data_IF_764388553675
#
_entry.id   IF_764388553675
#
_cell.length_a   1.000
_cell.length_b   1.000
_cell.length_c   1.000
_cell.angle_alpha   90.00
_cell.angle_beta   90.00
_cell.angle_gamma   90.00
#
_symmetry.space_group_name_H-M   'P 1'
#
loop_
_entity.id
_entity.type
_entity.pdbx_description
1 polymer ?
#
# COMPACT_ATOMS: atom_id res chain seq x y z
N UNK A 1 17.86 -76.63 -28.24
CA UNK A 1 17.70 -77.63 -27.15
C UNK A 1 16.46 -77.08 -25.93
N UNK A 2 15.63 -77.21 -25.63
CA UNK A 2 15.00 -77.75 -24.46
C UNK A 2 15.25 -77.45 -23.31
N UNK A 3 13.97 -76.76 -22.57
CA UNK A 3 12.02 -77.80 -22.61
C UNK A 3 11.42 -76.39 -21.92
N UNK A 4 10.04 -76.80 -22.23
CA UNK A 4 8.88 -76.17 -21.49
C UNK A 4 8.76 -76.58 -19.85
N UNK A 5 8.16 -75.87 -19.21
CA UNK A 5 7.18 -76.75 -18.10
C UNK A 5 6.54 -75.56 -17.95
N UNK A 6 5.19 -75.76 -17.64
CA UNK A 6 3.72 -75.02 -17.70
C UNK A 6 3.56 -75.70 -15.96
N UNK A 7 3.22 -75.14 -15.06
CA UNK A 7 2.26 -74.98 -13.71
C UNK A 7 1.16 -74.73 -13.95
N UNK A 8 -0.39 -74.90 -13.82
CA UNK A 8 -1.41 -74.11 -13.65
C UNK A 8 -1.45 -74.61 -12.41
N UNK A 9 -2.22 -73.55 -11.30
CA UNK A 9 -3.17 -73.84 -10.00
C UNK A 9 -3.76 -72.53 -9.93
N UNK A 10 -4.81 -72.98 -9.96
CA UNK A 10 -6.17 -73.07 -8.88
C UNK A 10 -6.52 -71.59 -8.34
N UNK A 11 -7.86 -71.31 -8.49
CA UNK A 11 -8.40 -69.69 -8.41
C UNK A 11 -9.16 -70.50 -6.50
N UNK A 12 -8.38 -69.42 -5.47
CA UNK A 12 -9.66 -69.51 -4.45
C UNK A 12 -10.30 -68.40 -4.32
N UNK A 13 -11.47 -68.65 -4.61
CA UNK A 13 -12.36 -67.42 -3.77
C UNK A 13 -12.71 -67.40 -2.46
N UNK A 14 -12.41 -66.45 -2.18
CA UNK A 14 -12.24 -65.72 -0.32
C UNK A 14 -13.15 -64.87 -0.28
N UNK A 15 -14.39 -65.01 -0.36
CA UNK A 15 -15.69 -64.13 0.05
C UNK A 15 -14.84 -63.49 1.35
N UNK A 16 -14.52 -61.89 1.57
CA UNK A 16 -14.36 -61.05 2.80
C UNK A 16 -16.09 -60.14 2.78
N UNK A 17 -16.65 -60.37 3.38
CA UNK A 17 -17.37 -59.15 4.01
C UNK A 17 -16.73 -58.11 4.38
N UNK A 18 -17.80 -57.06 2.86
CA UNK A 18 -17.69 -55.51 3.08
C UNK A 18 -18.04 -54.73 4.20
N UNK A 19 -17.42 -54.24 5.26
CA UNK A 19 -18.01 -53.61 6.31
C UNK A 19 -17.68 -51.95 5.96
N UNK A 20 -18.96 -50.93 5.53
CA UNK A 20 -19.03 -50.01 4.70
C UNK A 20 -18.54 -49.21 5.69
N UNK A 21 -17.05 -48.75 6.14
CA UNK A 21 -17.44 -47.20 6.94
C UNK A 21 -18.17 -46.26 6.08
N UNK A 22 -18.61 -45.49 6.99
CA UNK A 22 -19.25 -43.73 6.60
C UNK A 22 -17.85 -42.91 5.76
N UNK A 23 -17.90 -42.83 4.71
CA UNK A 23 -17.04 -41.95 3.33
C UNK A 23 -17.15 -40.47 4.58
N UNK A 24 -15.78 -40.38 5.32
CA UNK A 24 -15.92 -38.96 5.72
C UNK A 24 -15.81 -37.92 4.22
N UNK A 25 -17.09 -37.29 4.17
CA UNK A 25 -16.71 -36.23 3.46
C UNK A 25 -15.69 -35.04 3.81
N UNK A 26 -15.08 -35.43 2.49
CA UNK A 26 -13.65 -34.02 2.50
C UNK A 26 -14.09 -32.98 2.71
N UNK A 27 -14.08 -31.96 3.44
CA UNK A 27 -14.14 -30.51 3.25
C UNK A 27 -14.35 -30.13 1.69
N UNK A 28 -15.35 -29.71 1.27
CA UNK A 28 -15.37 -28.98 0.17
C UNK A 28 -14.29 -27.83 -0.22
N UNK A 29 -13.11 -27.70 -1.22
CA UNK A 29 -12.67 -26.86 -0.98
C UNK A 29 -14.13 -25.63 -0.92
N UNK A 30 -13.54 -24.71 0.33
CA UNK A 30 -13.98 -23.10 0.59
C UNK A 30 -13.85 -22.38 -0.81
N UNK A 31 -15.37 -21.97 -0.86
CA UNK A 31 -15.43 -21.01 -2.10
C UNK A 31 -14.90 -19.88 -1.30
N UNK A 32 -13.91 -19.51 -2.38
CA UNK A 32 -13.32 -18.20 -1.64
C UNK A 32 -14.48 -16.69 -2.38
N UNK A 33 -14.05 -16.38 -1.01
CA UNK A 33 -15.40 -15.60 -0.63
C UNK A 33 -14.89 -14.40 -1.28
N UNK A 34 -16.20 -13.66 -2.32
CA UNK A 34 -15.57 -12.33 -3.33
C UNK A 34 -15.38 -11.00 -2.51
N UNK A 35 -14.69 -10.41 -2.94
CA UNK A 35 -14.52 -9.33 -2.24
C UNK A 35 -15.83 -8.29 -2.06
N UNK A 36 -15.75 -7.90 -1.23
CA UNK A 36 -17.24 -6.71 -1.26
C UNK A 36 -16.57 -5.41 -1.12
N UNK A 37 -17.32 -4.41 -1.94
CA UNK A 37 -16.79 -3.14 -2.20
C UNK A 37 -18.53 -2.10 -1.72
N UNK A 38 -18.51 -1.33 -0.62
CA UNK A 38 -19.17 -0.60 -0.53
C UNK A 38 -19.49 0.72 -1.35
N UNK A 39 -20.92 1.16 -1.00
CA UNK A 39 -21.47 1.82 -2.13
C UNK A 39 -20.80 3.32 -2.29
N UNK A 40 -20.67 3.72 -3.36
CA UNK A 40 -19.92 4.85 -3.50
C UNK A 40 -20.33 6.11 -2.74
N UNK A 41 -21.86 5.84 -2.21
CA UNK A 41 -22.50 6.89 -1.33
C UNK A 41 -23.18 6.32 -0.40
N UNK A 42 -23.48 7.42 0.81
CA UNK A 42 -23.78 7.37 2.15
C UNK A 42 -23.04 6.22 2.82
N UNK A 43 -23.19 5.89 4.09
CA UNK A 43 -22.46 5.23 5.34
C UNK A 43 -22.46 4.05 5.30
N UNK A 44 -23.54 2.95 4.45
CA UNK A 44 -23.11 1.70 4.37
C UNK A 44 -22.27 0.96 4.66
N UNK A 45 -21.72 -0.35 5.12
CA UNK A 45 -20.40 -0.86 4.71
C UNK A 45 -20.89 -2.12 5.80
N UNK A 46 -20.35 -3.57 5.30
CA UNK A 46 -21.17 -4.98 5.33
C UNK A 46 -19.26 -4.88 6.34
N UNK A 47 -19.90 -5.52 7.37
CA UNK A 47 -19.06 -6.15 8.60
C UNK A 47 -18.99 -7.90 8.53
N UNK A 48 -18.02 -7.49 9.50
CA UNK A 48 -17.64 -9.36 9.93
C UNK A 48 -17.50 -9.11 11.08
N UNK A 49 -17.61 -10.50 11.92
CA UNK A 49 -17.29 -10.70 13.37
C UNK A 49 -16.07 -11.29 13.62
N UNK A 50 -15.77 -11.15 14.47
CA UNK A 50 -14.04 -11.35 15.06
C UNK A 50 -14.58 -12.93 15.26
N UNK A 51 -15.79 -13.45 15.75
CA UNK A 51 -16.21 -14.88 15.71
C UNK A 51 -16.17 -15.65 14.63
N UNK A 52 -17.17 -15.32 13.63
CA UNK A 52 -16.70 -15.49 12.00
C UNK A 52 -15.70 -16.00 11.77
N UNK A 53 -14.37 -15.21 12.05
CA UNK A 53 -13.43 -15.61 11.45
C UNK A 53 -12.62 -16.19 11.58
N UNK A 54 -13.36 -17.13 13.05
CA UNK A 54 -12.12 -17.79 14.04
C UNK A 54 -11.14 -16.82 14.72
N UNK A 55 -11.20 -15.73 15.15
CA UNK A 55 -9.94 -14.77 15.67
C UNK A 55 -10.65 -15.13 16.89
N UNK A 56 -9.34 -14.54 17.84
CA UNK A 56 -9.36 -14.69 19.22
C UNK A 56 -9.74 -13.48 19.73
N UNK A 57 -11.11 -13.36 20.35
CA UNK A 57 -12.07 -12.36 20.89
C UNK A 57 -11.18 -11.74 22.02
N UNK A 58 -10.21 -12.61 22.94
CA UNK A 58 -9.78 -11.72 24.18
C UNK A 58 -8.09 -11.06 23.82
N UNK A 59 -8.20 -11.26 22.27
CA UNK A 59 -6.93 -10.40 21.73
C UNK A 59 -7.17 -9.24 21.43
N UNK A 60 -8.15 -8.85 21.37
CA UNK A 60 -9.06 -8.05 21.17
C UNK A 60 -8.71 -6.40 21.87
N UNK A 61 -9.21 -6.78 23.04
CA UNK A 61 -9.22 -5.35 24.26
C UNK A 61 -7.71 -5.18 23.92
N UNK A 62 -6.17 -6.20 24.24
CA UNK A 62 -5.16 -5.55 24.27
C UNK A 62 -4.64 -4.78 22.84
N UNK A 63 -5.40 -5.44 22.02
CA UNK A 63 -5.12 -4.33 20.49
C UNK A 63 -5.49 -2.67 20.96
N UNK A 64 -6.61 -2.54 21.65
CA UNK A 64 -7.56 -1.36 21.62
C UNK A 64 -6.87 -0.74 22.47
N UNK A 65 -5.99 -0.93 23.63
CA UNK A 65 -5.76 -0.55 24.98
C UNK A 65 -4.30 -0.16 24.29
N UNK A 66 -3.42 -0.79 23.47
CA UNK A 66 -2.37 -0.49 23.26
C UNK A 66 -2.74 0.58 21.70
N UNK A 67 -3.44 1.04 21.23
CA UNK A 67 -4.11 2.23 19.99
C UNK A 67 -4.72 3.24 20.78
N UNK A 68 -5.17 3.01 21.74
CA UNK A 68 -5.15 3.83 22.43
C UNK A 68 -4.53 4.86 23.25
N UNK A 69 -3.65 4.29 24.19
CA UNK A 69 -2.27 4.73 24.43
C UNK A 69 -1.28 5.29 23.59
N UNK A 70 -0.97 4.59 22.30
CA UNK A 70 -0.82 5.01 21.20
C UNK A 70 -0.87 6.57 20.21
N UNK A 71 -2.02 7.13 21.36
CA UNK A 71 -2.46 8.24 20.15
C UNK A 71 -3.04 8.06 19.09
N UNK A 72 -3.66 6.71 19.22
CA UNK A 72 -4.44 7.03 18.28
C UNK A 72 -5.57 7.20 17.83
N UNK A 73 -6.50 7.61 16.51
CA UNK A 73 -7.49 8.52 16.52
C UNK A 73 -9.04 7.73 16.00
N UNK A 74 -7.69 6.64 15.12
CA UNK A 74 -9.14 5.44 14.45
C UNK A 74 -8.05 4.32 14.09
N UNK A 75 -9.22 3.39 13.75
CA UNK A 75 -8.34 2.15 13.30
C UNK A 75 -9.20 1.55 12.75
N UNK A 76 -9.25 0.58 11.31
CA UNK A 76 -10.25 -0.03 10.77
C UNK A 76 -9.32 -1.23 9.88
N UNK A 77 -9.78 -2.59 10.61
CA UNK A 77 -9.20 -3.90 9.83
C UNK A 77 -10.52 -4.09 8.87
N UNK A 78 -10.00 -4.05 7.70
CA UNK A 78 -10.91 -5.13 6.50
C UNK A 78 -10.45 -6.45 6.19
N UNK A 79 -11.38 -6.88 5.45
CA UNK A 79 -11.25 -9.01 5.27
C UNK A 79 -12.23 -9.22 4.29
N UNK A 80 -11.43 -9.04 3.19
CA UNK A 80 -12.50 -9.35 1.80
C UNK A 80 -13.29 -7.86 1.89
N UNK A 81 -12.92 -7.02 1.83
CA UNK A 81 -13.39 -5.45 2.04
C UNK A 81 -14.78 -5.31 3.09
N UNK A 82 -14.75 -5.96 3.75
CA UNK A 82 -15.82 -6.09 4.92
C UNK A 82 -15.05 -5.74 6.26
N UNK A 83 -15.71 -4.37 7.37
CA UNK A 83 -15.49 -4.34 8.45
C UNK A 83 -15.68 -5.05 9.03
N UNK A 84 -14.01 -5.62 10.24
CA UNK A 84 -13.78 -6.89 11.30
C UNK A 84 -13.85 -5.76 12.23
N UNK A 85 -13.16 -4.87 12.18
CA UNK A 85 -12.83 -3.35 13.22
C UNK A 85 -13.07 -2.00 12.86
N UNK A 86 -13.31 -1.49 13.81
CA UNK A 86 -13.30 0.31 13.51
C UNK A 86 -14.08 0.33 14.95
N UNK A 87 -12.66 1.41 15.19
CA UNK A 87 -12.52 1.71 16.68
C UNK A 87 -12.52 3.46 16.57
N UNK A 88 -12.44 4.17 17.24
CA UNK A 88 -12.47 5.48 17.07
C UNK A 88 -12.41 5.99 18.90
N UNK A 89 -11.07 6.94 18.58
CA UNK A 89 -10.14 6.88 20.21
C UNK A 89 -10.02 8.67 20.12
N UNK A 90 -9.78 9.67 21.68
CA UNK A 90 -9.90 10.17 21.61
C UNK A 90 -10.53 11.77 21.05
N UNK A 91 -11.40 11.30 21.08
CA UNK A 91 -12.67 12.29 20.68
C UNK A 91 -12.73 12.44 19.19
N UNK A 92 -12.13 11.61 18.38
CA UNK A 92 -12.33 11.36 16.94
C UNK A 92 -13.46 10.63 16.74
N UNK A 93 -13.96 11.25 15.71
CA UNK A 93 -15.49 10.48 14.61
C UNK A 93 -15.42 9.95 13.60
N UNK A 94 -16.15 9.19 12.73
CA UNK A 94 -16.45 8.21 11.78
C UNK A 94 -16.19 9.38 10.60
N UNK A 95 -17.13 10.73 11.13
CA UNK A 95 -17.20 12.00 10.14
C UNK A 95 -15.97 12.66 10.44
N UNK A 96 -14.87 12.75 10.94
CA UNK A 96 -13.76 13.45 10.98
C UNK A 96 -12.73 13.51 9.85
N UNK A 97 -12.59 14.04 9.77
CA UNK A 97 -11.12 14.32 9.08
C UNK A 97 -9.82 14.49 9.71
N UNK A 98 -8.95 13.57 9.34
CA UNK A 98 -7.70 14.10 9.60
C UNK A 98 -6.47 13.24 8.19
N UNK A 99 -5.54 14.16 8.51
CA UNK A 99 -4.73 13.61 7.27
C UNK A 99 -3.50 12.58 7.09
N UNK A 100 -3.31 13.05 6.06
CA UNK A 100 -2.63 11.64 5.71
C UNK A 100 -1.10 11.60 5.54
N UNK A 101 -0.34 12.83 6.17
CA UNK A 101 1.02 12.97 5.55
C UNK A 101 1.73 12.45 4.51
N UNK A 102 2.79 11.75 4.61
CA UNK A 102 3.76 10.79 3.35
C UNK A 102 2.95 9.53 2.94
N UNK A 103 1.59 9.40 3.57
CA UNK A 103 0.73 8.43 3.26
C UNK A 103 0.16 8.53 2.16
N UNK A 104 -0.61 9.89 2.21
CA UNK A 104 -0.67 10.49 0.76
C UNK A 104 -0.01 10.51 -0.15
N UNK A 105 1.78 10.27 -0.55
CA UNK A 105 2.45 9.85 -1.62
C UNK A 105 2.03 9.06 -2.41
N UNK A 106 1.33 8.15 -1.78
CA UNK A 106 0.89 6.89 -2.45
C UNK A 106 -0.98 7.19 -3.90
N UNK A 107 -1.19 8.35 -2.76
CA UNK A 107 -2.15 9.03 -4.22
C UNK A 107 -1.51 9.05 -4.85
N UNK A 108 -0.39 9.98 -5.20
CA UNK A 108 0.07 10.37 -6.62
C UNK A 108 0.75 9.06 -7.18
N UNK A 109 1.04 8.97 -6.88
CA UNK A 109 1.71 6.79 -7.19
C UNK A 109 0.34 6.41 -8.26
N UNK A 110 -0.57 6.64 -7.63
CA UNK A 110 -2.00 5.92 -8.58
C UNK A 110 -2.01 6.79 -9.30
N UNK A 111 -2.58 8.43 -9.50
CA UNK A 111 -2.84 9.20 -10.25
C UNK A 111 -1.70 9.03 -11.47
N UNK A 112 -0.34 9.11 -11.33
CA UNK A 112 0.07 8.69 -12.04
C UNK A 112 0.15 7.48 -12.74
N UNK A 113 0.04 6.83 -12.56
CA UNK A 113 -0.01 5.41 -13.51
C UNK A 113 -2.11 5.72 -13.90
N UNK A 114 -2.70 6.03 -13.47
CA UNK A 114 -3.82 6.35 -14.09
C UNK A 114 -3.68 7.75 -15.51
N UNK A 115 -2.89 8.54 -15.41
CA UNK A 115 -2.35 9.67 -16.28
C UNK A 115 -1.48 8.55 -17.25
N UNK A 116 -0.71 7.64 -17.02
CA UNK A 116 -0.40 6.93 -18.35
C UNK A 116 -1.14 5.64 -18.68
N UNK A 117 -1.96 5.71 -18.27
CA UNK A 117 -3.11 4.25 -18.96
C UNK A 117 -3.89 5.81 -19.47
N UNK A 118 -4.36 6.55 -19.56
CA UNK A 118 -4.70 7.81 -20.00
C UNK A 118 -4.22 8.08 -21.37
N UNK A 119 -2.63 7.93 -21.56
CA UNK A 119 -1.35 8.30 -22.56
C UNK A 119 -1.65 9.60 -22.51
N UNK A 120 -1.49 10.28 -20.95
CA UNK A 120 -1.33 11.87 -20.57
C UNK A 120 0.18 11.70 -20.52
N UNK A 121 1.05 10.48 -20.03
CA UNK A 121 2.22 10.99 -19.62
C UNK A 121 3.09 9.22 -19.91
N UNK A 122 4.29 9.14 -20.27
CA UNK A 122 5.30 8.11 -19.89
C UNK A 122 5.65 8.28 -18.69
N UNK A 123 6.22 7.02 -17.76
CA UNK A 123 6.55 7.55 -16.83
C UNK A 123 8.59 7.29 -17.03
N UNK A 124 8.64 6.43 -17.98
CA UNK A 124 10.41 6.77 -18.57
C UNK A 124 10.34 7.68 -19.35
N UNK A 125 9.54 9.08 -19.74
CA UNK A 125 9.82 9.98 -20.23
C UNK A 125 10.42 11.14 -19.45
N UNK A 126 11.27 12.02 -20.13
CA UNK A 126 12.02 13.09 -19.02
C UNK A 126 10.60 14.07 -18.39
N UNK A 127 10.74 14.29 -16.92
CA UNK A 127 9.97 15.54 -16.43
C UNK A 127 9.78 16.96 -17.45
N UNK A 128 11.14 16.79 -17.52
CA UNK A 128 11.16 18.08 -18.56
C UNK A 128 10.40 18.12 -19.78
N UNK A 129 10.24 17.20 -20.79
CA UNK A 129 9.53 16.52 -21.93
C UNK A 129 7.97 17.27 -21.43
N UNK A 130 7.33 17.27 -20.68
CA UNK A 130 6.07 17.57 -19.89
C UNK A 130 5.97 18.91 -19.23
N UNK A 131 7.33 19.60 -18.34
CA UNK A 131 6.89 20.80 -17.72
C UNK A 131 7.95 21.93 -18.24
N UNK A 132 8.81 21.03 -19.15
CA UNK A 132 9.71 22.18 -19.81
C UNK A 132 11.07 22.26 -18.96
N UNK A 133 12.29 22.50 -19.22
CA UNK A 133 13.65 22.96 -18.93
C UNK A 133 13.57 23.44 -17.72
N UNK A 134 14.75 23.83 -17.28
CA UNK A 134 15.03 24.83 -16.03
C UNK A 134 13.90 24.88 -14.72
N UNK A 135 13.31 23.40 -14.44
CA UNK A 135 12.59 23.01 -13.76
C UNK A 135 13.22 22.71 -12.28
N UNK A 136 14.68 22.87 -12.77
CA UNK A 136 15.76 22.52 -11.64
C UNK A 136 16.76 23.46 -11.91
N UNK A 137 17.82 23.60 -11.12
CA UNK A 137 18.92 24.08 -10.89
C UNK A 137 20.27 23.71 -11.35
N UNK A 138 20.02 22.73 -11.56
CA UNK A 138 20.81 21.47 -12.30
C UNK A 138 21.38 21.88 -14.08
N UNK A 139 22.06 21.49 -14.32
CA UNK A 139 22.84 21.38 -15.61
C UNK A 139 21.19 20.99 -16.56
N UNK A 140 21.20 21.52 -17.90
CA UNK A 140 20.10 20.46 -18.58
C UNK A 140 20.63 19.15 -18.98
N UNK A 141 22.06 19.06 -19.30
CA UNK A 141 22.33 17.49 -19.03
C UNK A 141 21.88 16.87 -18.11
N UNK A 142 22.09 16.94 -16.46
CA UNK A 142 21.95 16.37 -15.77
C UNK A 142 20.27 16.38 -15.42
N UNK A 143 19.54 17.14 -15.47
CA UNK A 143 18.24 17.43 -15.24
C UNK A 143 17.53 16.61 -16.02
N UNK A 144 17.51 16.41 -17.37
CA UNK A 144 17.29 15.83 -18.53
C UNK A 144 17.71 14.18 -18.46
N UNK A 145 18.31 13.32 -17.34
CA UNK A 145 18.41 12.26 -17.17
C UNK A 145 17.15 12.33 -15.85
N UNK A 146 16.54 13.05 -15.64
CA UNK A 146 15.31 12.94 -14.82
C UNK A 146 14.16 12.67 -15.09
N UNK A 147 13.84 11.46 -15.16
CA UNK A 147 12.69 10.63 -15.73
C UNK A 147 11.70 11.02 -14.48
N UNK A 148 9.78 10.48 -14.87
CA UNK A 148 8.96 10.66 -14.50
C UNK A 148 9.15 9.04 -12.87
N UNK A 149 9.73 8.17 -13.33
CA UNK A 149 10.03 6.81 -12.84
C UNK A 149 10.66 7.27 -11.43
N UNK A 150 11.80 7.96 -12.07
CA UNK A 150 13.22 8.62 -11.16
C UNK A 150 12.09 9.65 -10.09
N UNK A 151 11.16 10.20 -10.14
CA UNK A 151 10.10 10.51 -9.20
C UNK A 151 9.53 10.13 -8.11
N UNK A 152 9.02 8.69 -9.30
CA UNK A 152 7.88 7.56 -8.15
C UNK A 152 8.93 6.88 -7.51
N UNK A 153 10.23 6.59 -8.10
CA UNK A 153 10.87 5.46 -7.18
C UNK A 153 12.14 6.44 -6.13
N UNK A 154 11.90 7.59 -6.10
CA UNK A 154 13.04 8.13 -4.94
C UNK A 154 14.36 8.32 -5.33
N UNK A 155 14.65 8.56 -6.47
CA UNK A 155 16.02 8.42 -7.26
C UNK A 155 16.66 9.41 -8.23
N UNK A 156 15.96 10.66 -7.68
CA UNK A 156 15.90 11.92 -8.94
C UNK A 156 17.60 12.27 -8.69
N UNK A 157 18.33 12.10 -7.63
CA UNK A 157 19.57 12.65 -7.27
C UNK A 157 19.55 14.06 -6.94
N UNK A 158 18.36 14.51 -6.54
CA UNK A 158 17.99 16.13 -6.35
C UNK A 158 18.51 15.89 -4.93
N UNK A 159 18.98 16.61 -4.34
CA UNK A 159 19.48 17.48 -3.02
C UNK A 159 18.45 16.89 -1.87
N UNK A 160 18.39 16.28 -0.76
CA UNK A 160 17.52 16.05 -0.12
C UNK A 160 17.17 16.48 1.75
N UNK A 161 18.16 16.90 1.60
CA UNK A 161 18.63 17.48 3.30
C UNK A 161 19.05 18.74 3.54
N UNK A 162 19.54 19.37 2.98
CA UNK A 162 19.70 20.64 2.90
C UNK A 162 18.76 22.11 2.08
N UNK A 163 17.38 21.23 1.07
CA UNK A 163 16.49 21.81 0.66
C UNK A 163 15.19 22.05 1.63
N UNK A 164 15.21 21.32 2.43
CA UNK A 164 14.20 21.11 3.46
C UNK A 164 12.70 20.52 2.14
N UNK A 165 11.81 21.21 2.38
CA UNK A 165 10.90 21.19 1.09
C UNK A 165 10.23 21.71 0.09
N UNK A 166 11.08 22.63 -0.06
CA UNK A 166 11.02 23.79 -1.41
C UNK A 166 11.31 22.83 -2.58
N UNK A 167 10.57 23.28 -3.56
CA UNK A 167 10.37 22.68 -4.78
C UNK A 167 10.54 23.85 -6.13
N UNK A 168 10.90 25.14 -5.51
CA UNK A 168 11.81 25.80 -6.86
C UNK A 168 12.85 25.73 -7.11
N UNK A 169 13.27 26.10 -8.60
CA UNK A 169 14.08 25.81 -8.91
C UNK A 169 14.97 25.91 -7.96
N UNK A 170 15.65 26.66 -7.94
CA UNK A 170 16.96 26.83 -7.13
C UNK A 170 16.88 26.19 -6.05
N UNK A 171 16.37 25.93 -5.12
CA UNK A 171 16.24 24.78 -4.23
C UNK A 171 16.91 23.48 -4.56
N UNK A 172 16.33 23.21 -5.98
CA UNK A 172 16.44 21.75 -6.01
C UNK A 172 17.38 21.41 -7.20
N UNK A 173 18.38 21.66 -6.46
CA UNK A 173 20.42 21.43 -6.49
C UNK A 173 20.72 19.96 -7.04
N UNK A 174 21.55 19.64 -7.46
CA UNK A 174 22.47 18.53 -8.01
C UNK A 174 22.86 17.65 -6.72
N UNK A 175 22.93 16.53 -6.52
CA UNK A 175 23.55 15.82 -5.51
C UNK A 175 24.43 14.24 -6.22
N UNK A 176 23.42 13.88 -6.87
CA UNK A 176 23.96 12.59 -7.81
C UNK A 176 23.35 12.41 -9.02
N UNK A 177 23.43 11.95 -9.88
CA UNK A 177 23.23 10.89 -11.05
C UNK A 177 21.67 10.55 -11.06
N UNK A 178 20.46 10.82 -11.92
CA UNK A 178 19.19 9.91 -11.94
C UNK A 178 19.67 8.82 -11.78
N UNK A 179 18.96 7.90 -10.67
CA UNK A 179 18.77 6.42 -10.84
C UNK A 179 19.97 6.29 -10.04
N UNK A 180 20.87 7.17 -9.25
CA UNK A 180 22.09 6.51 -8.80
C UNK A 180 21.99 6.83 -6.74
N UNK A 181 21.06 6.82 -6.76
CA UNK A 181 20.83 7.05 -5.41
C UNK A 181 19.51 7.09 -4.84
N UNK A 182 19.28 6.84 -3.63
CA UNK A 182 17.54 6.75 -3.07
C UNK A 182 17.90 7.74 -2.25
N UNK A 183 16.70 8.85 -2.53
CA UNK A 183 16.44 9.56 -1.37
C UNK A 183 14.93 10.31 -1.39
N UNK A 184 14.78 9.99 0.06
CA UNK A 184 13.08 10.18 0.45
C UNK A 184 12.71 11.39 0.57
N UNK A 185 11.96 12.84 -0.47
CA UNK A 185 11.86 14.04 -0.61
C UNK A 185 10.60 14.37 -0.75
N UNK A 186 10.72 15.86 -1.42
CA UNK A 186 9.33 15.92 -1.66
C UNK A 186 9.10 16.16 -3.60
N UNK A 187 10.22 16.02 -3.96
CA UNK A 187 10.79 16.60 -5.55
C UNK A 187 9.34 15.73 -6.28
N UNK A 188 8.77 14.84 -6.03
CA UNK A 188 8.12 13.73 -6.12
C UNK A 188 6.22 14.41 -6.38
N UNK A 189 6.30 15.77 -5.86
CA UNK A 189 5.16 16.51 -6.03
C UNK A 189 5.58 16.96 -7.52
N UNK A 190 6.23 17.08 -8.33
CA UNK A 190 6.31 17.62 -9.88
C UNK A 190 5.41 16.84 -10.77
N UNK A 191 5.28 15.30 -9.92
CA UNK A 191 4.09 14.32 -10.62
C UNK A 191 2.76 15.11 -11.05
N UNK A 192 2.38 15.49 -9.60
CA UNK A 192 1.35 16.83 -9.87
C UNK A 192 1.37 17.59 -10.98
N UNK A 193 2.22 18.36 -10.88
CA UNK A 193 2.76 19.35 -12.37
C UNK A 193 2.68 18.80 -13.50
N UNK A 194 3.10 17.16 -13.81
CA UNK A 194 2.95 16.59 -14.79
C UNK A 194 1.96 16.46 -15.31
N UNK A 195 0.84 16.28 -14.54
CA UNK A 195 -0.67 15.25 -14.76
C UNK A 195 -1.52 16.59 -14.95
N UNK A 196 -1.45 17.86 -14.24
CA UNK A 196 -1.75 19.02 -13.96
C UNK A 196 -1.64 19.64 -15.72
N UNK A 197 -0.83 19.77 -16.11
CA UNK A 197 -0.28 20.31 -17.31
C UNK A 197 -0.70 19.22 -18.65
N UNK A 198 -0.13 18.40 -17.98
CA UNK A 198 -1.07 17.12 -19.59
C UNK A 198 -2.28 16.98 -19.77
N UNK A 199 -3.02 16.73 -18.73
CA UNK A 199 -4.31 16.52 -18.82
C UNK A 199 -5.10 17.79 -18.58
N UNK A 200 -4.47 19.34 -18.71
CA UNK A 200 -5.01 20.42 -18.63
C UNK A 200 -6.22 20.68 -17.72
N UNK A 201 -5.78 19.87 -16.54
CA UNK A 201 -6.72 20.09 -15.21
C UNK A 201 -6.11 20.28 -14.17
N UNK A 202 -6.93 20.82 -13.03
CA UNK A 202 -6.08 21.21 -12.05
C UNK A 202 -6.14 19.60 -11.18
N UNK A 203 -4.85 19.62 -10.41
CA UNK A 203 -5.00 18.58 -10.02
C UNK A 203 -5.67 17.94 -8.81
N UNK A 204 -6.24 18.72 -8.46
CA UNK A 204 -7.70 18.50 -7.51
C UNK A 204 -8.76 17.51 -8.06
N UNK A 205 -9.23 18.73 -9.37
CA UNK A 205 -10.47 18.09 -10.67
C UNK A 205 -9.71 16.83 -11.00
N UNK A 206 -8.62 16.73 -11.65
CA UNK A 206 -8.10 15.35 -12.02
C UNK A 206 -8.21 13.91 -10.76
N UNK A 207 -7.37 14.29 -9.71
CA UNK A 207 -7.67 13.45 -8.42
C UNK A 207 -8.99 13.03 -8.20
N UNK A 208 -10.32 13.96 -7.99
CA UNK A 208 -11.23 13.89 -7.79
C UNK A 208 -12.15 12.78 -8.83
N UNK A 209 -12.06 12.93 -9.96
CA UNK A 209 -12.31 12.57 -11.37
C UNK A 209 -12.30 11.34 -11.29
N UNK A 210 -10.61 10.92 -11.65
CA UNK A 210 -10.10 9.60 -11.63
C UNK A 210 -10.21 8.56 -10.78
N UNK A 211 -10.34 8.96 -8.97
CA UNK A 211 -9.78 8.53 -8.03
C UNK A 211 -10.82 8.88 -7.46
N UNK A 212 -11.19 9.74 -6.53
CA UNK A 212 -11.80 10.06 -5.51
C UNK A 212 -13.36 9.82 -5.34
N UNK A 213 -13.64 9.93 -6.39
CA UNK A 213 -15.38 9.68 -6.74
C UNK A 213 -15.75 8.05 -7.62
N UNK A 214 -14.32 7.73 -7.97
CA UNK A 214 -14.76 6.55 -8.58
C UNK A 214 -14.46 4.99 -7.50
N UNK A 215 -14.52 5.74 -6.58
CA UNK A 215 -14.36 4.51 -5.44
C UNK A 215 -15.36 4.83 -4.08
N UNK A 216 -15.82 6.29 -4.42
CA UNK A 216 -16.02 7.24 -3.21
C UNK A 216 -15.89 7.40 -2.01
N UNK A 217 -14.82 8.23 -2.24
CA UNK A 217 -13.93 8.55 -1.29
C UNK A 217 -14.17 9.90 -0.65
N UNK A 218 -14.29 10.26 0.20
CA UNK A 218 -14.22 12.15 0.66
C UNK A 218 -12.77 12.66 0.94
N UNK A 219 -12.72 13.98 1.33
CA UNK A 219 -11.40 14.87 1.66
C UNK A 219 -11.06 15.53 0.47
N UNK A 220 -10.05 15.95 1.05
CA UNK A 220 -9.69 17.82 0.52
C UNK A 220 -7.78 17.41 0.54
N UNK A 221 -7.46 17.99 -0.39
CA UNK A 221 -5.70 18.40 -0.32
C UNK A 221 -6.20 19.65 0.03
N UNK A 222 -4.73 19.66 1.10
CA UNK A 222 -4.40 20.76 2.14
C UNK A 222 -3.14 21.79 1.14
N UNK A 223 -3.06 22.73 1.15
CA UNK A 223 -1.73 23.29 1.10
C UNK A 223 -1.08 23.76 2.50
N UNK A 224 0.48 22.82 2.58
CA UNK A 224 0.73 23.16 3.74
C UNK A 224 2.42 23.61 3.81
N UNK A 225 2.33 24.86 3.29
CA UNK A 225 4.02 25.30 3.11
C UNK A 225 3.69 24.61 1.31
N UNK A 226 5.71 23.87 1.27
CA UNK A 226 5.24 23.50 -0.02
C UNK A 226 4.97 22.52 -0.37
N UNK A 227 4.02 21.80 0.90
CA UNK A 227 3.46 20.30 1.13
C UNK A 227 2.12 20.57 0.22
N UNK A 228 1.78 19.39 -0.35
CA UNK A 228 0.26 19.13 -0.51
C UNK A 228 0.20 17.84 0.04
N UNK A 229 -0.75 17.62 1.02
CA UNK A 229 -1.53 16.83 2.12
C UNK A 229 -3.13 16.66 1.74
N UNK A 230 -3.52 15.02 1.51
CA UNK A 230 -4.38 14.68 1.31
C UNK A 230 -5.07 14.69 3.03
N UNK A 231 -6.05 15.31 3.62
CA UNK A 231 -6.94 15.00 4.60
C UNK A 231 -8.49 14.37 4.59
N UNK A 232 -8.59 13.34 4.92
CA UNK A 232 -9.94 12.59 4.77
C UNK A 232 -10.39 12.05 6.32
N UNK A 233 -11.55 11.19 5.75
CA UNK A 233 -12.10 10.19 6.89
C UNK A 233 -11.44 8.97 7.06
N UNK A 234 -11.64 8.37 8.01
CA UNK A 234 -11.10 7.09 7.97
C UNK A 234 -10.94 5.92 6.95
N UNK A 235 -12.57 6.46 6.38
CA UNK A 235 -13.16 4.89 6.29
C UNK A 235 -12.83 5.57 4.29
N UNK A 236 -12.58 6.66 4.05
CA UNK A 236 -12.22 7.17 3.11
C UNK A 236 -10.23 6.56 2.99
N UNK A 237 -9.86 6.40 3.91
CA UNK A 237 -8.45 5.80 3.74
C UNK A 237 -8.54 4.10 3.23
N UNK A 238 -9.66 3.58 4.00
CA UNK A 238 -10.04 2.43 3.47
C UNK A 238 -10.44 1.85 2.34
N UNK A 239 -11.04 2.94 2.01
CA UNK A 239 -11.38 2.69 0.36
C UNK A 239 -10.22 2.79 -0.35
N UNK A 240 -9.10 3.81 -0.24
CA UNK A 240 -8.22 3.43 -1.40
C UNK A 240 -7.45 2.47 -1.15
N UNK A 241 -7.37 1.67 0.37
CA UNK A 241 -6.41 0.31 0.70
C UNK A 241 -7.51 -0.79 -0.01
N UNK A 242 -8.77 -0.40 0.07
CA UNK A 242 -9.85 -1.92 -0.69
C UNK A 242 -9.10 -1.92 -2.11
N UNK A 243 -8.95 -0.36 -2.81
CA UNK A 243 -8.61 -0.75 -4.22
C UNK A 243 -7.32 -1.05 -4.28
N UNK A 244 -6.74 -0.77 -3.61
CA UNK A 244 -5.21 -1.55 -4.05
C UNK A 244 -5.20 -2.93 -3.78
N UNK A 245 -5.74 -3.49 -2.16
CA UNK A 245 -6.48 -4.46 -1.97
C UNK A 245 -6.29 -5.79 -3.33
N UNK A 246 -7.43 -5.14 -4.13
CA UNK A 246 -8.33 -5.53 -5.41
C UNK A 246 -6.87 -5.22 -6.27
N UNK A 247 -5.76 -4.39 -6.37
CA UNK A 247 -5.04 -4.51 -7.18
C UNK A 247 -5.43 -3.76 -8.74
N UNK A 248 -6.01 -2.24 -7.85
CA UNK A 248 -6.28 -1.38 -8.90
C UNK A 248 -7.85 -1.50 -9.22
N UNK A 249 -8.38 -2.34 -8.94
CA UNK A 249 -10.11 -2.44 -9.49
C UNK A 249 -11.03 -2.07 -7.95
N UNK A 250 -12.33 -1.63 -8.85
CA UNK A 250 -13.35 -1.15 -7.33
C UNK A 250 -14.38 -1.97 -8.09
N UNK A 251 -15.06 -3.09 -7.64
CA UNK A 251 -15.88 -4.40 -8.18
C UNK A 251 -15.59 -4.63 -9.62
N UNK A 252 -16.04 -4.21 -10.71
CA UNK A 252 -15.93 -4.82 -11.54
C UNK A 252 -15.16 -3.25 -12.72
N UNK A 253 -15.09 -2.46 -12.03
CA UNK A 253 -14.58 -1.72 -12.78
C UNK A 253 -12.42 -1.16 -12.57
N UNK A 254 -11.89 -1.38 -13.65
CA UNK A 254 -10.41 -0.99 -13.56
C UNK A 254 -10.63 0.32 -13.43
N UNK A 255 -9.45 0.64 -12.30
CA UNK A 255 -9.17 2.46 -11.91
C UNK A 255 -7.52 2.34 -12.16
N UNK A 256 -6.73 1.29 -11.86
CA UNK A 256 -5.83 1.22 -12.13
C UNK A 256 -5.26 0.60 -13.07
N UNK A 257 -4.82 -0.11 -13.92
CA UNK A 257 -3.55 -0.82 -14.50
C UNK A 257 -2.73 -1.89 -13.57
N UNK A 258 -3.37 -3.19 -13.85
CA UNK A 258 -2.81 -4.25 -13.43
C UNK A 258 -1.17 -4.85 -13.29
N UNK A 259 -0.55 -4.08 -14.71
CA UNK A 259 1.11 -4.10 -14.98
C UNK A 259 1.45 -2.83 -13.74
N UNK A 260 0.99 -1.72 -13.93
CA UNK A 260 1.42 -0.78 -13.25
C UNK A 260 1.25 -0.59 -12.11
N UNK A 261 0.20 -1.20 -11.41
CA UNK A 261 -0.25 -1.79 -9.97
C UNK A 261 0.73 -2.87 -9.33
N UNK A 262 1.74 -3.79 -10.28
CA UNK A 262 2.27 -4.64 -9.90
C UNK A 262 4.05 -3.95 -9.72
N UNK A 263 3.85 -2.83 -11.11
CA UNK A 263 5.34 -2.21 -10.96
C UNK A 263 5.71 -1.21 -9.51
N UNK A 264 4.35 -0.77 -8.99
CA UNK A 264 4.71 0.05 -8.17
C UNK A 264 4.41 -0.87 -6.32
N UNK A 265 3.82 -2.18 -6.88
CA UNK A 265 4.15 -2.78 -4.77
C UNK A 265 5.24 -3.99 -5.26
N UNK A 266 5.82 -3.63 -6.16
CA UNK A 266 7.38 -4.84 -6.02
C UNK A 266 8.08 -3.54 -6.41
N UNK A 267 9.28 -4.03 -5.95
CA UNK A 267 11.06 -3.38 -6.13
C UNK A 267 11.20 -2.89 -6.99
N UNK A 268 11.31 -1.64 -7.05
CA UNK A 268 11.53 -0.79 -8.25
C UNK A 268 12.80 -0.09 -8.42
N UNK A 269 13.59 -0.46 -7.81
CA UNK A 269 15.18 -0.12 -8.30
C UNK A 269 16.26 -1.28 -7.14
N UNK A 270 17.21 -0.96 -7.29
CA UNK A 270 18.35 -2.01 -6.64
C UNK A 270 18.76 -1.39 -5.23
N UNK A 271 18.48 -0.29 -5.01
CA UNK A 271 19.27 0.59 -4.23
C UNK A 271 18.47 0.34 -2.64
N UNK A 272 16.96 0.71 -2.72
CA UNK A 272 16.19 0.32 -1.49
C UNK A 272 15.31 -0.48 -2.13
N UNK A 273 15.51 -2.13 -1.67
CA UNK A 273 14.64 -2.66 -2.04
C UNK A 273 13.29 -3.05 -1.62
N UNK A 274 13.29 -2.29 -0.42
CA UNK A 274 11.49 -1.57 0.39
C UNK A 274 11.09 -0.65 -0.23
N UNK A 275 11.15 -0.55 -1.40
CA UNK A 275 10.29 0.75 -1.60
C UNK A 275 10.05 0.57 -3.79
N UNK A 276 8.52 0.59 -3.88
CA UNK A 276 8.32 0.91 -5.17
C UNK A 276 8.20 2.18 -5.85
N UNK A 277 6.87 2.51 -6.13
CA UNK A 277 6.51 4.09 -6.62
C UNK A 277 5.70 4.50 -5.60
N UNK A 278 6.08 4.87 -4.81
CA UNK A 278 6.29 5.80 -3.57
C UNK A 278 5.05 4.88 -2.19
N UNK A 279 5.37 3.37 -2.96
CA UNK A 279 4.47 2.59 -1.32
C UNK A 279 6.35 1.49 -0.83
N UNK A 280 6.37 1.86 0.31
CA UNK A 280 6.69 1.13 1.35
C UNK A 280 6.70 -0.51 1.09
N UNK A 281 7.44 -1.46 1.10
CA UNK A 281 7.64 -3.02 1.13
C UNK A 281 8.26 -3.53 2.17
N UNK A 282 7.19 -4.26 3.09
CA UNK A 282 7.71 -5.40 3.67
C UNK A 282 8.72 -6.64 2.99
N UNK A 283 8.87 -7.52 3.54
CA UNK A 283 9.73 -8.67 3.83
C UNK A 283 10.79 -9.02 2.76
N UNK A 284 11.73 -7.59 2.88
CA UNK A 284 12.81 -7.21 1.68
C UNK A 284 13.95 -7.53 2.82
N UNK A 285 15.09 -7.95 1.87
CA UNK A 285 16.51 -8.17 2.74
C UNK A 285 17.23 -7.26 3.28
N UNK A 286 16.85 -5.95 2.78
CA UNK A 286 17.27 -4.55 3.21
C UNK A 286 16.25 -3.38 3.05
N UNK A 287 16.92 -2.51 3.60
CA UNK A 287 16.00 -1.28 3.28
C UNK A 287 16.74 0.04 4.01
N UNK A 288 16.27 1.28 3.09
CA UNK A 288 16.86 2.64 4.02
C UNK A 288 15.62 3.72 4.31
N UNK A 289 16.10 4.44 5.58
CA UNK A 289 15.19 4.93 5.92
C UNK A 289 15.53 6.37 5.26
N UNK A 290 14.42 7.66 5.15
CA UNK A 290 14.23 8.93 4.98
C UNK A 290 15.52 9.41 5.75
N UNK A 291 16.64 10.62 4.55
CA UNK A 291 17.44 11.06 5.71
C UNK A 291 18.73 10.55 5.74
N UNK A 292 18.72 9.02 5.04
CA UNK A 292 19.56 8.13 5.64
C UNK A 292 20.49 7.45 4.15
N UNK A 293 21.44 7.36 4.80
CA UNK A 293 22.29 6.42 2.66
C UNK A 293 22.65 5.37 3.59
N UNK A 294 22.32 5.30 5.36
CA UNK A 294 22.82 3.81 5.94
C UNK A 294 21.80 2.18 5.31
N UNK A 295 21.83 1.43 4.99
CA UNK A 295 21.43 0.23 4.64
C UNK A 295 21.32 -0.28 5.84
N UNK A 296 20.15 -0.96 5.86
CA UNK A 296 19.65 -1.22 7.44
C UNK A 296 19.29 -2.91 6.50
N UNK A 297 19.51 -4.17 7.27
CA UNK A 297 19.15 -5.61 6.90
C UNK A 297 17.91 -6.00 7.31
N UNK A 298 17.35 -6.88 6.81
CA UNK A 298 15.90 -7.47 7.16
C UNK A 298 14.81 -6.71 6.53
N UNK A 299 13.84 -7.22 6.85
CA UNK A 299 11.96 -6.29 6.75
C UNK A 299 12.42 -5.31 7.64
N UNK A 300 11.24 -4.34 7.29
CA UNK A 300 11.03 -2.88 7.74
C UNK A 300 10.19 -3.29 9.05
N UNK A 301 9.00 -4.19 8.95
CA UNK A 301 8.49 -4.67 9.97
C UNK A 301 8.32 -6.15 10.31
N UNK A 302 9.44 -6.95 11.28
CA UNK A 302 9.69 -8.01 11.06
C UNK A 302 8.24 -9.26 11.80
N UNK A 303 7.56 -8.79 12.47
CA UNK A 303 6.56 -8.68 13.37
C UNK A 303 5.20 -8.98 12.35
N UNK A 304 5.22 -8.56 11.14
CA UNK A 304 4.23 -8.29 10.25
C UNK A 304 4.84 -9.34 8.51
N UNK A 305 3.02 -10.05 7.70
CA UNK A 305 3.62 -10.32 6.88
C UNK A 305 4.87 -10.26 5.86
N UNK A 306 5.09 -11.09 4.97
CA UNK A 306 6.35 -10.46 3.85
C UNK A 306 5.86 -9.92 2.69
N UNK A 307 4.34 -10.49 2.68
CA UNK A 307 4.04 -9.78 1.09
C UNK A 307 3.33 -8.27 1.15
N UNK A 308 3.39 -8.04 2.62
CA UNK A 308 2.68 -6.52 2.99
C UNK A 308 3.23 -5.33 2.53
N UNK A 309 2.69 -4.83 1.78
CA UNK A 309 3.18 -3.29 1.38
C UNK A 309 2.23 -1.95 1.86
N UNK A 310 2.81 -0.69 1.65
CA UNK A 310 2.30 0.03 2.84
C UNK A 310 2.53 1.59 2.26
N UNK A 311 1.75 2.13 3.06
CA UNK A 311 1.60 3.92 2.70
C UNK A 311 1.78 4.01 3.95
N UNK A 312 3.59 4.97 4.28
CA UNK A 312 3.28 5.20 5.86
C UNK A 312 3.60 7.17 5.58
N UNK A 313 3.25 7.66 7.10
CA UNK A 313 2.84 9.08 7.14
C UNK A 313 3.84 9.27 8.48
N UNK A 314 4.31 10.99 8.86
CA UNK A 314 4.67 11.60 9.61
C UNK A 314 3.36 10.93 10.64
N UNK A 315 3.47 10.68 11.97
CA UNK A 315 2.94 11.19 13.17
C UNK A 315 1.89 9.28 12.81
N UNK A 316 2.56 8.40 12.21
CA UNK A 316 1.85 7.07 12.25
C UNK A 316 0.40 7.12 11.17
N UNK A 317 0.54 8.26 10.70
CA UNK A 317 -0.19 7.41 9.60
C UNK A 317 0.29 6.35 8.40
N UNK A 318 -0.91 5.20 8.66
CA UNK A 318 -0.65 3.67 8.08
C UNK A 318 -1.61 3.30 7.34
N UNK A 319 -1.63 2.45 6.10
CA UNK A 319 -2.45 1.71 5.13
C UNK A 319 -1.39 0.72 5.30
N UNK A 320 -1.71 -0.40 5.75
CA UNK A 320 -1.42 -2.06 5.07
C UNK A 320 -1.88 -2.71 4.66
N UNK A 321 -1.45 -3.31 3.81
CA UNK A 321 -2.08 -4.24 2.58
C UNK A 321 -1.40 -5.29 2.54
N UNK A 322 -2.46 -6.73 3.26
CA UNK A 322 -1.49 -7.73 2.81
C UNK A 322 -2.38 -8.84 2.07
N UNK A 323 -1.78 -8.89 0.79
CA UNK A 323 -2.56 -9.77 0.14
C UNK A 323 -2.53 -11.05 0.01
N UNK A 324 -1.89 -11.69 0.76
CA UNK A 324 -2.40 -13.37 1.27
C UNK A 324 -3.35 -13.01 2.34
N UNK A 325 -3.63 -12.44 2.76
CA UNK A 325 -4.62 -12.44 3.91
C UNK A 325 -6.29 -11.81 3.22
N UNK A 326 -5.94 -10.66 1.81
CA UNK A 326 -7.43 -9.78 1.41
C UNK A 326 -7.49 -8.72 2.54
N UNK A 327 -6.56 -8.27 3.58
CA UNK A 327 -6.16 -7.49 4.73
C UNK A 327 -6.01 -6.21 4.27
N UNK A 328 -6.81 -5.14 4.49
CA UNK A 328 -6.40 -3.78 4.64
C UNK A 328 -6.28 -3.34 6.15
N UNK A 329 -5.61 -2.52 7.05
CA UNK A 329 -5.54 -2.17 8.09
C UNK A 329 -5.10 -0.84 7.91
N UNK A 330 -5.75 0.28 8.79
CA UNK A 330 -5.85 1.39 9.20
C UNK A 330 -5.82 2.01 10.06
N UNK A 331 -4.49 3.08 9.93
CA UNK A 331 -4.44 3.84 11.45
C UNK A 331 -4.02 4.74 10.99
N UNK A 332 -5.35 6.16 12.09
CA UNK A 332 -4.91 7.90 11.77
C UNK A 332 -4.65 8.02 13.32
N UNK A 333 -3.47 8.99 13.50
CA UNK A 333 -3.56 9.80 14.85
C UNK A 333 -2.54 10.65 14.90
N UNK A 334 -2.22 10.76 15.96
CA UNK A 334 -1.01 12.02 16.33
C UNK A 334 0.19 10.75 16.36
N UNK A 335 1.16 10.80 16.53
CA UNK A 335 2.45 10.03 16.73
C UNK A 335 2.46 9.32 17.84
N UNK A 336 2.54 7.72 17.79
CA UNK A 336 2.71 6.77 18.35
C UNK A 336 3.67 7.19 19.91
N UNK A 337 4.68 7.73 19.65
CA UNK A 337 5.93 7.82 20.36
C UNK A 337 6.29 9.09 20.31
N UNK A 338 7.74 9.38 20.90
CA UNK A 338 8.10 10.66 20.75
C UNK A 338 9.01 10.95 19.44
N UNK A 339 8.88 10.32 18.13
CA UNK A 339 9.47 10.01 17.29
C UNK A 339 8.44 10.22 15.64
N UNK A 340 8.99 11.55 15.50
CA UNK A 340 7.85 11.89 14.31
C UNK A 340 8.10 11.51 13.11
N UNK A 341 8.67 10.15 13.47
CA UNK A 341 9.13 9.69 11.59
C UNK A 341 8.08 9.03 11.34
N UNK A 342 7.88 8.64 9.81
CA UNK A 342 6.75 7.67 9.36
C UNK A 342 7.21 5.66 9.55
N UNK A 343 8.26 5.85 10.03
CA UNK A 343 8.83 3.94 10.78
C UNK A 343 9.11 4.22 12.17
N UNK A 344 8.69 3.67 12.58
CA UNK A 344 9.06 3.42 14.05
C UNK A 344 8.39 2.26 15.03
N UNK A 345 9.29 1.58 16.28
CA UNK A 345 8.91 0.54 16.83
C UNK A 345 7.62 0.66 17.06
N UNK A 346 6.79 1.32 16.88
CA UNK A 346 5.10 1.45 17.14
C UNK A 346 4.53 0.13 15.98
N UNK A 347 4.97 -0.39 14.86
CA UNK A 347 4.68 -0.67 13.56
C UNK A 347 4.71 -2.29 14.16
N UNK A 348 5.79 -2.91 14.57
CA UNK A 348 6.08 -3.91 15.15
C UNK A 348 5.34 -4.34 16.38
N UNK A 349 5.81 -3.53 17.48
CA UNK A 349 4.61 -4.08 18.25
C UNK A 349 2.80 -4.20 18.29
N UNK A 350 2.51 -3.25 16.91
CA UNK A 350 0.81 -3.08 16.53
C UNK A 350 1.19 -4.20 16.03
N UNK A 351 2.05 -4.82 14.97
CA UNK A 351 1.72 -6.48 14.39
C UNK A 351 1.49 -7.29 14.96
N UNK A 352 2.01 -7.34 16.49
CA UNK A 352 2.35 -8.54 16.98
C UNK A 352 1.21 -8.57 17.90
N UNK A 353 0.50 -7.43 18.07
CA UNK A 353 -0.80 -7.29 18.42
C UNK A 353 -1.82 -7.70 17.35
N UNK A 354 -1.71 -7.51 16.34
CA UNK A 354 -2.92 -7.81 15.08
C UNK A 354 -2.82 -9.09 14.72
N UNK A 355 -1.45 -10.04 14.83
CA UNK A 355 -0.69 -11.33 14.59
C UNK A 355 -1.92 -11.86 15.64
N UNK A 356 -1.67 -11.30 16.92
CA UNK A 356 -2.26 -11.70 18.07
C UNK A 356 -3.87 -12.52 17.81
N UNK A 357 -4.32 -11.41 17.52
CA UNK A 357 -6.11 -11.95 16.66
C UNK A 357 -6.30 -13.27 15.99
N UNK A 358 -5.07 -14.07 15.30
CA UNK A 358 -5.69 -15.12 14.03
C UNK A 358 -4.63 -15.85 14.48
N UNK A 359 -3.51 -15.71 15.06
CA UNK A 359 -2.50 -16.92 15.45
C UNK A 359 -3.07 -18.11 16.71
#
# INVERSE_FOLDING_TARGET
>A
MISKTIYSLLILFLCMSCNSEPSGTSPSPSSTETAYFPPLTGTTWETKTIANLGWKQDAVQPLLDYLAVKNSKSFIILINGRIVMENYFNGHASTTNWYWASAGKTLTATLTGIAEQEGYLNINNKVSDYIGGSWTSLSLAKENLITNKHLLTMTSGIEDIDNGDALDPASLTYKADAGTRWAYHNVYLKLQDVIAKTSNQTWNTYFNTRLRDKIGMDGVWIQSGNNSVYASTTRSMARFGLLMANKGKWDNTTILNENYFNAATNTSQKINLSYGYLWWLNGKSSYHLPQSQLQFSGSIIPSAPNDMFMALGKNDQKIYIIPSKNMVVIRMGDAADNVNLALSDFDDVLWQKISALYQ
#
